data_IF_289686177252
#
_entry.id   IF_289686177252
#
_cell.length_a   1.000
_cell.length_b   1.000
_cell.length_c   1.000
_cell.angle_alpha   90.00
_cell.angle_beta   90.00
_cell.angle_gamma   90.00
#
_symmetry.space_group_name_H-M   'P 1'
#
loop_
_entity.id
_entity.type
_entity.pdbx_description
1 polymer ?
#
# COMPACT_ATOMS: atom_id res chain seq x y z
N UNK A 1 34.48 -27.07 4.83
CA UNK A 1 33.23 -27.17 5.21
C UNK A 1 32.51 -25.73 4.86
N UNK A 2 31.75 -25.53 3.95
CA UNK A 2 31.34 -24.29 3.41
C UNK A 2 30.07 -24.46 4.05
N UNK A 3 29.77 -23.27 4.89
CA UNK A 3 28.89 -22.76 5.32
C UNK A 3 27.60 -22.84 4.36
N UNK A 4 26.37 -23.17 4.42
CA UNK A 4 25.67 -23.15 3.31
C UNK A 4 24.64 -22.16 3.97
N UNK A 5 25.16 -20.99 4.09
CA UNK A 5 24.46 -19.37 4.37
C UNK A 5 22.67 -20.17 3.88
N UNK A 6 22.00 -20.82 4.84
CA UNK A 6 20.47 -20.74 4.80
C UNK A 6 19.79 -19.30 4.44
N UNK A 7 19.38 -19.25 3.22
CA UNK A 7 18.70 -18.13 2.54
C UNK A 7 17.17 -18.14 3.11
N UNK A 8 17.20 -17.42 3.88
CA UNK A 8 15.85 -16.59 4.39
C UNK A 8 15.05 -16.78 3.53
N UNK A 9 13.40 -17.35 3.06
CA UNK A 9 13.02 -16.84 2.08
C UNK A 9 11.87 -16.05 2.82
N UNK A 10 11.36 -15.78 4.18
CA UNK A 10 10.92 -14.35 4.49
C UNK A 10 12.53 -13.45 5.71
N UNK A 11 11.52 -12.40 5.67
CA UNK A 11 12.24 -11.53 6.39
C UNK A 11 12.23 -11.51 7.56
N UNK A 12 11.35 -12.41 8.26
CA UNK A 12 11.14 -12.57 9.64
C UNK A 12 12.12 -12.48 10.65
N UNK A 13 13.20 -13.27 10.07
CA UNK A 13 14.33 -13.66 11.12
C UNK A 13 15.13 -11.89 11.21
N UNK A 14 15.33 -11.47 10.26
CA UNK A 14 15.79 -10.22 10.49
C UNK A 14 15.18 -9.30 11.46
N UNK A 15 13.37 -9.26 11.23
CA UNK A 15 12.39 -8.36 12.09
C UNK A 15 12.63 -9.36 13.76
N UNK A 16 13.25 -10.02 13.84
CA UNK A 16 13.32 -10.54 15.09
C UNK A 16 14.46 -10.82 15.86
N UNK A 17 15.35 -10.80 15.12
CA UNK A 17 17.04 -10.91 15.65
C UNK A 17 17.65 -9.92 14.99
N UNK A 18 17.88 -9.19 14.17
CA UNK A 18 18.45 -8.49 13.07
C UNK A 18 18.93 -6.95 14.02
N UNK A 19 19.97 -6.50 14.02
CA UNK A 19 20.13 -5.31 14.01
C UNK A 19 19.35 -4.36 13.94
N UNK A 20 18.93 -2.99 14.54
CA UNK A 20 17.88 -1.99 13.84
C UNK A 20 17.77 -1.57 12.87
N UNK A 21 18.82 -1.18 12.23
CA UNK A 21 18.86 -1.36 10.73
C UNK A 21 18.60 -2.18 9.76
N UNK A 22 19.25 -3.63 9.88
CA UNK A 22 18.33 -4.70 8.94
C UNK A 22 16.88 -4.84 9.46
N UNK A 23 16.28 -4.52 10.60
CA UNK A 23 14.96 -4.53 11.21
C UNK A 23 14.27 -3.66 10.40
N UNK A 24 14.39 -2.55 9.97
CA UNK A 24 14.16 -1.15 9.09
C UNK A 24 14.02 -1.28 7.51
N UNK A 25 15.14 -2.01 6.94
CA UNK A 25 15.38 -2.76 6.15
C UNK A 25 14.45 -3.87 5.47
N UNK A 26 14.29 -4.84 6.52
CA UNK A 26 13.40 -5.64 6.00
C UNK A 26 12.06 -5.46 6.52
N UNK A 27 11.47 -4.70 6.89
CA UNK A 27 10.30 -3.73 7.07
C UNK A 27 9.46 -3.35 5.99
N UNK A 28 10.65 -2.60 4.99
CA UNK A 28 10.63 -2.05 4.58
C UNK A 28 10.23 -2.78 3.14
N UNK A 29 11.22 -4.03 2.56
CA UNK A 29 11.16 -4.81 1.68
C UNK A 29 9.68 -5.41 1.73
N UNK A 30 9.78 -5.84 3.59
CA UNK A 30 8.15 -6.57 3.47
C UNK A 30 6.85 -6.03 2.85
N UNK A 31 7.18 -4.64 3.34
CA UNK A 31 5.76 -3.83 3.33
C UNK A 31 5.63 -3.77 1.29
N UNK A 32 6.91 -3.51 0.34
CA UNK A 32 7.27 -3.54 -0.95
C UNK A 32 6.57 -4.48 -1.77
N UNK A 33 7.07 -5.68 -1.38
CA UNK A 33 7.06 -7.44 -1.32
C UNK A 33 5.06 -7.50 -1.19
N UNK A 34 5.12 -7.49 -0.39
CA UNK A 34 3.55 -7.45 -0.04
C UNK A 34 2.16 -6.55 -0.49
N UNK A 35 2.94 -4.94 -1.07
CA UNK A 35 1.72 -4.72 -1.74
C UNK A 35 1.60 -5.00 -3.18
N UNK A 36 2.56 -5.77 -3.49
CA UNK A 36 1.99 -6.35 -4.95
C UNK A 36 0.95 -7.21 -4.96
N UNK A 37 0.45 -7.68 -3.48
CA UNK A 37 -0.49 -8.86 -3.97
C UNK A 37 -1.80 -8.15 -4.19
N UNK A 38 -1.91 -6.98 -4.08
CA UNK A 38 -3.33 -5.56 -4.75
C UNK A 38 -3.36 -6.31 -6.59
N UNK A 39 -2.87 -6.24 -7.27
CA UNK A 39 -2.41 -6.88 -8.07
C UNK A 39 -2.53 -8.08 -8.45
N UNK A 40 -2.24 -9.31 -7.60
CA UNK A 40 -2.36 -10.49 -7.61
C UNK A 40 -1.09 -10.45 -8.24
N UNK A 41 0.31 -9.85 -8.43
CA UNK A 41 1.25 -10.17 -8.42
C UNK A 41 2.60 -11.12 -7.25
N UNK A 42 3.37 -11.72 -7.76
CA UNK A 42 4.48 -12.50 -7.35
C UNK A 42 5.42 -11.88 -7.36
N UNK A 43 6.70 -11.50 -6.43
CA UNK A 43 7.92 -11.27 -6.52
C UNK A 43 8.71 -13.03 -7.04
N UNK A 44 10.05 -12.53 -7.83
CA UNK A 44 10.56 -13.82 -8.02
C UNK A 44 11.74 -13.95 -6.52
N UNK A 45 12.05 -15.49 -6.38
CA UNK A 45 13.31 -15.75 -5.50
C UNK A 45 14.43 -14.59 -5.59
N UNK A 46 14.61 -14.39 -7.29
CA UNK A 46 16.05 -13.55 -7.36
C UNK A 46 15.65 -12.01 -6.59
N UNK A 47 14.85 -11.70 -6.61
CA UNK A 47 14.40 -10.27 -6.04
C UNK A 47 14.61 -10.61 -4.11
N UNK A 48 13.83 -11.34 -3.99
CA UNK A 48 14.71 -12.27 -2.29
C UNK A 48 15.99 -12.13 -1.60
N UNK A 49 15.94 -13.03 -2.55
CA UNK A 49 18.16 -13.17 -2.39
C UNK A 49 18.55 -11.56 -2.54
N UNK A 50 18.44 -11.05 -3.69
CA UNK A 50 19.13 -9.11 -4.02
C UNK A 50 18.54 -8.35 -2.61
N UNK A 51 17.08 -8.30 -2.27
CA UNK A 51 17.09 -7.68 -1.00
C UNK A 51 17.68 -8.15 0.26
N UNK A 52 18.09 -9.52 1.01
CA UNK A 52 18.65 -10.18 1.52
C UNK A 52 19.87 -9.18 1.75
N UNK A 53 20.68 -9.03 0.17
CA UNK A 53 22.06 -8.61 0.18
C UNK A 53 21.85 -7.02 0.85
N UNK A 54 20.91 -6.17 0.00
CA UNK A 54 20.92 -5.01 0.32
C UNK A 54 20.54 -5.08 2.36
N UNK A 55 19.84 -5.83 2.76
CA UNK A 55 19.44 -5.82 4.26
C UNK A 55 20.66 -5.77 5.11
N UNK A 56 21.53 -7.04 4.29
CA UNK A 56 23.13 -7.37 5.16
C UNK A 56 24.10 -6.22 4.94
N UNK A 57 23.36 -5.05 4.18
CA UNK A 57 24.51 -4.17 3.36
C UNK A 57 25.81 -4.44 2.81
N UNK A 58 25.55 -5.74 2.46
CA UNK A 58 26.48 -5.70 1.01
C UNK A 58 26.41 -5.11 -0.36
N UNK A 59 25.37 -4.61 -0.23
CA UNK A 59 24.41 -3.61 -1.72
C UNK A 59 24.13 -2.69 -1.00
N UNK A 60 23.86 -1.53 -1.26
CA UNK A 60 22.87 -0.59 -1.42
C UNK A 60 21.58 -0.65 -2.24
N UNK A 61 20.65 0.18 -2.61
CA UNK A 61 19.51 0.05 -2.87
C UNK A 61 19.32 0.92 -4.47
N UNK A 62 20.36 1.08 -4.81
CA UNK A 62 20.46 1.58 -6.27
C UNK A 62 20.91 0.64 -6.76
N UNK A 63 21.98 -0.30 -6.24
CA UNK A 63 22.73 -1.94 -6.96
C UNK A 63 21.75 -3.01 -6.67
N UNK A 64 20.63 -2.67 -6.14
CA UNK A 64 19.86 -3.50 -6.03
C UNK A 64 18.91 -2.95 -6.98
N UNK A 65 18.44 -2.14 -7.44
CA UNK A 65 17.91 -2.07 -8.26
C UNK A 65 18.36 -2.20 -9.70
N UNK A 66 19.63 -2.31 -9.91
CA UNK A 66 20.48 -2.27 -11.15
C UNK A 66 20.67 -4.17 -11.11
N UNK A 67 20.93 -4.77 -10.21
CA UNK A 67 20.52 -5.71 -10.42
C UNK A 67 19.63 -6.86 -10.58
N UNK A 68 18.31 -6.08 -10.12
CA UNK A 68 17.06 -6.74 -11.21
C UNK A 68 16.55 -6.33 -12.29
N UNK A 69 17.01 -5.18 -12.64
CA UNK A 69 17.40 -4.35 -14.17
C UNK A 69 18.04 -5.77 -14.75
N UNK A 70 19.33 -5.88 -14.67
CA UNK A 70 20.21 -6.66 -15.72
C UNK A 70 19.68 -8.13 -15.88
N UNK A 71 19.27 -8.53 -14.23
CA UNK A 71 18.57 -9.92 -14.62
C UNK A 71 17.31 -10.15 -15.66
N UNK A 72 16.61 -9.42 -15.40
CA UNK A 72 15.74 -9.45 -16.58
C UNK A 72 16.04 -8.92 -18.06
N UNK A 73 16.78 -8.56 -17.85
CA UNK A 73 17.49 -8.03 -19.77
C UNK A 73 18.46 -8.83 -20.05
N UNK A 74 19.11 -10.02 -19.49
CA UNK A 74 20.01 -10.77 -19.34
C UNK A 74 19.24 -12.21 -19.91
N UNK A 75 18.01 -12.34 -19.36
CA UNK A 75 17.35 -13.14 -19.82
C UNK A 75 17.31 -13.38 -21.36
N UNK A 76 17.61 -14.95 -22.01
CA UNK A 76 17.34 -15.38 -23.03
C UNK A 76 16.40 -15.99 -23.46
N UNK A 77 15.49 -16.61 -22.19
CA UNK A 77 13.91 -17.43 -22.47
C UNK A 77 13.78 -16.85 -21.34
N UNK A 78 11.94 -16.17 -21.93
CA UNK A 78 10.96 -16.23 -20.58
C UNK A 78 10.37 -16.90 -20.04
N UNK A 79 10.12 -16.86 -19.32
CA UNK A 79 9.13 -17.98 -18.61
C UNK A 79 7.71 -17.29 -19.03
N UNK A 80 6.50 -17.85 -18.79
CA UNK A 80 4.99 -17.19 -18.99
C UNK A 80 4.69 -16.35 -17.87
N UNK A 81 5.16 -15.80 -16.86
CA UNK A 81 4.93 -15.26 -15.41
C UNK A 81 5.93 -14.17 -15.57
N UNK A 82 7.12 -14.37 -16.19
CA UNK A 82 8.04 -13.22 -16.31
C UNK A 82 7.83 -11.85 -16.10
N UNK A 83 6.64 -11.65 -17.41
CA UNK A 83 6.30 -9.71 -16.97
C UNK A 83 6.08 -9.83 -15.75
N UNK A 84 4.85 -10.27 -15.24
CA UNK A 84 4.40 -9.72 -13.69
C UNK A 84 5.12 -9.92 -12.84
N UNK A 85 6.17 -11.01 -12.82
CA UNK A 85 7.32 -10.92 -11.91
C UNK A 85 8.08 -10.05 -11.77
N UNK A 86 8.84 -9.54 -12.96
CA UNK A 86 9.54 -8.55 -13.39
C UNK A 86 9.00 -6.61 -13.06
N UNK A 87 7.61 -6.66 -13.65
CA UNK A 87 7.26 -5.73 -12.66
C UNK A 87 6.68 -5.95 -10.90
N UNK A 88 6.41 -7.00 -10.24
CA UNK A 88 6.83 -6.83 -9.11
C UNK A 88 7.68 -6.94 -8.47
N UNK A 89 9.49 -7.21 -9.22
CA UNK A 89 9.99 -7.30 -8.25
C UNK A 89 11.06 -5.48 -8.73
N UNK A 90 10.78 -4.92 -9.55
CA UNK A 90 10.99 -3.27 -9.78
C UNK A 90 10.33 -2.65 -9.07
N UNK A 91 9.15 -2.83 -8.87
CA UNK A 91 8.23 -2.39 -8.42
C UNK A 91 8.68 -2.20 -6.76
N UNK A 92 8.77 -3.22 -6.29
CA UNK A 92 9.52 -3.52 -4.66
C UNK A 92 10.39 -2.77 -4.17
N UNK A 93 11.44 -3.20 -5.49
CA UNK A 93 13.01 -2.08 -5.25
C UNK A 93 12.27 -0.55 -5.26
N UNK A 94 11.81 -0.39 -6.25
CA UNK A 94 11.11 1.50 -6.45
C UNK A 94 10.46 1.56 -4.78
N UNK A 95 9.72 1.02 -4.56
CA UNK A 95 9.19 1.41 -3.39
C UNK A 95 9.91 1.34 -2.14
N UNK A 96 10.69 0.05 -2.29
CA UNK A 96 11.71 0.06 -0.57
C UNK A 96 12.85 1.34 -1.11
N UNK A 97 13.41 2.25 -2.09
CA UNK A 97 13.85 3.72 -2.18
C UNK A 97 12.94 4.61 -1.67
N UNK A 98 11.80 4.70 -2.25
CA UNK A 98 10.90 5.40 -1.35
C UNK A 98 10.90 5.35 -0.18
N UNK A 99 10.35 4.21 0.51
CA UNK A 99 10.06 4.50 1.97
C UNK A 99 11.64 4.49 2.76
N UNK A 100 12.51 4.18 2.22
CA UNK A 100 13.85 4.60 2.74
C UNK A 100 14.23 6.00 2.67
N UNK A 101 13.75 6.62 1.90
CA UNK A 101 14.04 8.24 1.70
C UNK A 101 12.96 9.08 2.79
N UNK A 102 11.92 8.58 3.31
CA UNK A 102 11.33 9.32 4.27
C UNK A 102 10.65 10.38 3.61
N UNK A 103 11.01 10.68 2.45
CA UNK A 103 10.88 12.71 2.18
C UNK A 103 9.29 12.66 1.50
N UNK A 104 8.25 13.02 1.62
CA UNK A 104 7.26 13.53 1.00
C UNK A 104 6.80 15.30 0.47
N UNK A 105 6.45 15.13 -0.93
CA UNK A 105 5.98 16.77 -1.24
C UNK A 105 4.25 16.24 -1.12
N UNK A 106 3.95 16.72 -0.09
CA UNK A 106 2.02 16.78 0.31
C UNK A 106 1.38 17.72 -0.88
N UNK A 107 1.91 17.31 -2.07
CA UNK A 107 0.84 18.35 -3.12
C UNK A 107 0.70 17.19 -4.19
N UNK A 108 -0.28 17.55 -4.96
CA UNK A 108 -0.40 16.92 -6.20
C UNK A 108 0.60 16.70 -7.20
N UNK A 109 1.43 17.57 -7.22
CA UNK A 109 2.80 17.12 -7.96
C UNK A 109 3.35 16.21 -7.03
N UNK A 110 3.56 15.87 -5.49
CA UNK A 110 4.10 15.15 -4.83
C UNK A 110 3.44 13.69 -5.20
N UNK A 111 1.95 13.78 -5.13
CA UNK A 111 1.26 12.27 -5.28
C UNK A 111 1.56 11.79 -6.97
N UNK A 112 1.34 12.98 -8.07
CA UNK A 112 2.10 12.32 -9.33
C UNK A 112 3.56 11.67 -9.37
N UNK A 113 4.13 11.98 -8.60
CA UNK A 113 5.72 12.14 -8.22
C UNK A 113 6.15 10.69 -7.65
N UNK A 114 4.67 10.51 -6.45
CA UNK A 114 5.25 8.86 -6.01
C UNK A 114 4.70 7.93 -7.00
N UNK A 115 3.64 7.72 -7.65
CA UNK A 115 3.48 7.26 -8.89
C UNK A 115 4.43 7.02 -9.67
N UNK A 116 5.07 8.09 -10.20
CA UNK A 116 6.21 8.22 -10.95
C UNK A 116 7.70 7.56 -11.02
N UNK A 117 7.81 7.49 -9.58
CA UNK A 117 9.23 6.83 -8.59
C UNK A 117 8.65 5.27 -8.39
N UNK A 118 7.48 5.39 -7.87
CA UNK A 118 6.51 3.51 -7.57
C UNK A 118 6.89 2.64 -8.95
N UNK A 119 6.58 3.14 -10.30
CA UNK A 119 6.48 2.00 -11.50
C UNK A 119 8.01 2.86 -12.77
N UNK A 120 8.60 3.38 -12.02
CA UNK A 120 10.10 4.15 -13.04
C UNK A 120 10.35 2.87 -13.71
N UNK A 121 10.79 2.80 -14.57
CA UNK A 121 11.65 1.77 -15.64
C UNK A 121 10.28 0.51 -15.75
N UNK A 122 8.91 0.96 -15.38
CA UNK A 122 8.23 0.04 -15.50
C UNK A 122 6.90 -0.02 -16.62
N UNK A 123 5.88 1.08 -16.20
CA UNK A 123 4.97 1.77 -17.11
C UNK A 123 5.72 3.35 -18.11
N UNK A 124 5.13 3.21 -18.96
CA UNK A 124 5.68 4.25 -20.31
C UNK A 124 5.23 5.67 -19.75
N UNK A 125 3.32 5.15 -18.75
CA UNK A 125 3.04 6.56 -18.84
C UNK A 125 3.05 6.77 -16.71
N UNK A 126 4.14 6.20 -15.99
CA UNK A 126 4.71 6.10 -14.94
C UNK A 126 4.14 7.94 -14.45
N UNK A 127 3.62 8.31 -13.49
CA UNK A 127 3.32 10.22 -13.18
C UNK A 127 2.55 10.41 -14.13
N UNK A 128 2.16 9.91 -15.15
CA UNK A 128 1.05 10.56 -16.60
C UNK A 128 -0.80 9.98 -15.63
N UNK A 129 -1.31 11.28 -15.46
CA UNK A 129 -2.69 11.38 -15.20
C UNK A 129 -3.17 10.44 -16.46
N UNK A 130 -4.25 9.67 -16.25
CA UNK A 130 -5.39 9.25 -17.12
C UNK A 130 -6.30 9.72 -18.14
N UNK A 131 -6.04 10.05 -19.37
CA UNK A 131 -6.63 11.09 -20.45
C UNK A 131 -8.11 10.16 -20.63
N UNK A 132 -8.36 9.06 -19.80
CA UNK A 132 -10.06 8.62 -20.33
C UNK A 132 -10.80 7.88 -19.30
N UNK A 133 -11.79 7.10 -19.22
CA UNK A 133 -12.47 7.10 -17.83
C UNK A 133 -12.06 5.14 -18.18
N UNK A 134 -12.55 4.80 -17.07
CA UNK A 134 -11.63 3.32 -16.55
C UNK A 134 -13.00 3.09 -15.97
N UNK A 135 -12.88 1.60 -15.76
CA UNK A 135 -14.13 0.69 -14.88
C UNK A 135 -13.06 -0.40 -14.71
N UNK A 136 -13.08 -0.99 -13.75
CA UNK A 136 -12.78 -1.83 -12.86
C UNK A 136 -13.73 -3.56 -12.88
N UNK A 137 -13.47 -4.43 -12.80
CA UNK A 137 -14.16 -5.38 -12.12
C UNK A 137 -13.11 -6.07 -10.82
N UNK A 138 -14.20 -5.68 -9.54
CA UNK A 138 -13.95 -5.81 -8.21
C UNK A 138 -14.71 -7.09 -7.63
N UNK A 139 -13.77 -8.27 -7.46
CA UNK A 139 -13.72 -9.69 -7.13
C UNK A 139 -15.06 -9.15 -5.34
N UNK A 140 -14.84 -8.33 -4.55
CA UNK A 140 -15.69 -7.64 -3.58
C UNK A 140 -16.92 -7.61 -3.55
N UNK A 141 -17.10 -7.04 -5.08
CA UNK A 141 -18.33 -6.57 -5.18
C UNK A 141 -19.10 -7.54 -6.51
N UNK A 142 -18.95 -8.93 -6.78
CA UNK A 142 -19.01 -9.57 -7.27
C UNK A 142 -18.83 -9.25 -8.97
N UNK A 143 -17.94 -8.92 -8.91
CA UNK A 143 -17.82 -8.02 -10.45
C UNK A 143 -18.23 -7.02 -10.85
N UNK A 144 -18.87 -6.35 -10.06
CA UNK A 144 -19.64 -4.88 -10.30
C UNK A 144 -18.05 -4.13 -10.15
N UNK A 145 -18.28 -2.60 -10.44
CA UNK A 145 -17.15 -1.75 -10.22
C UNK A 145 -17.86 -0.22 -9.17
N UNK A 146 -16.41 0.29 -8.80
CA UNK A 146 -16.90 1.76 -8.45
C UNK A 146 -16.98 2.66 -9.18
N UNK A 147 -17.46 3.97 -9.30
CA UNK A 147 -17.16 4.78 -9.90
C UNK A 147 -16.60 5.02 -9.54
N UNK A 148 -15.77 5.70 -10.55
CA UNK A 148 -14.29 6.41 -10.42
C UNK A 148 -14.75 7.65 -10.95
N UNK A 149 -13.73 8.53 -10.59
CA UNK A 149 -13.80 9.94 -11.11
C UNK A 149 -13.66 9.80 -12.33
N UNK A 150 -14.42 11.30 -13.00
CA UNK A 150 -14.22 11.60 -14.60
C UNK A 150 -12.46 11.73 -15.34
N UNK A 151 -11.82 11.52 -16.38
CA UNK A 151 -10.82 11.69 -16.46
C UNK A 151 -10.42 13.53 -16.49
N UNK A 152 -11.23 14.25 -16.81
CA UNK A 152 -11.13 15.80 -17.06
C UNK A 152 -11.07 16.71 -15.17
N UNK A 153 -11.41 15.80 -14.58
CA UNK A 153 -11.77 16.37 -13.45
C UNK A 153 -10.70 15.95 -12.68
N UNK A 154 -9.67 14.80 -12.52
CA UNK A 154 -8.35 14.47 -11.84
C UNK A 154 -7.68 15.26 -10.90
N UNK A 155 -7.09 16.15 -12.13
CA UNK A 155 -6.61 17.30 -11.13
C UNK A 155 -6.73 17.94 -9.89
N UNK A 156 -8.51 18.39 -10.35
CA UNK A 156 -8.64 19.58 -9.98
C UNK A 156 -9.24 18.60 -8.19
N UNK A 157 -9.82 17.61 -8.24
CA UNK A 157 -10.04 16.82 -7.62
C UNK A 157 -8.84 16.77 -6.64
N UNK A 158 -8.01 16.03 -7.02
CA UNK A 158 -6.39 16.02 -5.95
C UNK A 158 -6.33 17.23 -5.88
N UNK A 159 -5.90 18.53 -6.00
CA UNK A 159 -5.36 19.44 -5.71
C UNK A 159 -7.00 19.92 -4.41
N UNK A 160 -7.98 19.88 -4.88
CA UNK A 160 -9.33 19.84 -3.40
C UNK A 160 -8.77 18.67 -2.34
N UNK A 161 -8.73 17.83 -2.76
CA UNK A 161 -8.54 17.34 -1.02
C UNK A 161 -6.89 16.96 -0.52
N UNK A 162 -6.06 17.65 -1.46
CA UNK A 162 -4.92 17.48 -0.67
C UNK A 162 -4.44 19.09 -0.34
N UNK A 163 -5.70 20.01 -0.57
CA UNK A 163 -5.92 21.50 0.47
C UNK A 163 -6.78 21.43 1.41
N UNK A 164 -7.75 20.77 1.73
CA UNK A 164 -8.77 20.27 2.80
C UNK A 164 -7.52 19.85 3.48
N UNK A 165 -6.93 18.31 3.05
CA UNK A 165 -6.08 17.73 4.61
C UNK A 165 -5.13 18.98 4.88
N UNK A 166 -4.53 19.84 4.16
CA UNK A 166 -3.26 20.80 4.59
C UNK A 166 -3.93 21.55 5.63
N UNK A 167 -5.34 21.78 5.60
CA UNK A 167 -5.69 22.80 6.93
C UNK A 167 -6.19 22.15 7.60
N UNK A 168 -6.63 21.06 8.14
CA UNK A 168 -7.08 19.89 8.43
C UNK A 168 -6.20 20.30 9.85
N UNK A 169 -6.54 20.21 11.22
CA UNK A 169 -5.59 20.14 12.05
C UNK A 169 -6.06 18.86 13.32
N UNK A 170 -4.68 18.16 13.23
CA UNK A 170 -4.66 16.75 14.09
C UNK A 170 -4.85 17.27 15.41
N UNK A 171 -4.08 18.60 15.83
CA UNK A 171 -4.22 18.60 17.72
C UNK A 171 -5.31 18.55 18.37
N UNK A 172 -5.41 18.33 19.04
CA UNK A 172 -6.18 18.09 20.34
C UNK A 172 -8.19 17.57 19.85
N UNK A 173 -7.86 16.65 18.48
CA UNK A 173 -9.11 15.82 18.36
C UNK A 173 -8.48 14.49 19.12
N UNK A 174 -9.95 13.40 19.18
CA UNK A 174 -9.61 12.39 19.80
C UNK A 174 -9.32 11.25 18.79
N UNK A 175 -8.80 10.07 19.66
CA UNK A 175 -8.31 8.96 18.14
C UNK A 175 -9.01 8.73 17.09
N UNK A 176 -10.45 8.54 17.47
CA UNK A 176 -11.72 8.13 16.95
C UNK A 176 -11.89 9.17 15.94
N UNK A 177 -12.14 10.36 15.74
CA UNK A 177 -11.97 11.07 14.64
C UNK A 177 -10.40 11.59 13.69
N UNK A 178 -9.68 11.46 14.24
CA UNK A 178 -8.64 10.98 13.50
C UNK A 178 -8.56 9.81 12.80
N UNK A 179 -9.02 8.80 13.17
CA UNK A 179 -8.90 7.71 12.15
C UNK A 179 -9.67 7.99 11.00
N UNK A 180 -11.64 8.61 11.65
CA UNK A 180 -12.26 8.33 10.93
C UNK A 180 -11.80 9.57 9.58
N UNK A 181 -11.05 10.94 9.61
CA UNK A 181 -10.22 11.63 9.24
C UNK A 181 -9.48 11.28 8.18
N UNK A 182 -8.20 10.27 8.44
CA UNK A 182 -7.73 9.60 7.62
C UNK A 182 -8.31 8.74 6.63
N UNK A 183 -9.30 7.92 7.36
CA UNK A 183 -10.10 6.78 6.13
C UNK A 183 -10.92 7.84 4.96
N UNK A 184 -11.49 8.92 5.25
CA UNK A 184 -12.22 9.25 4.32
C UNK A 184 -10.95 10.25 3.59
N UNK A 185 -10.00 10.57 3.99
CA UNK A 185 -9.38 11.48 3.21
C UNK A 185 -7.93 10.33 2.21
N UNK A 186 -8.19 8.79 2.58
CA UNK A 186 -7.27 8.33 1.84
C UNK A 186 -8.50 7.07 1.13
N UNK A 187 -9.61 7.10 1.13
CA UNK A 187 -10.77 6.86 0.59
C UNK A 187 -10.92 7.42 -0.42
N UNK A 188 -11.50 8.82 -0.32
CA UNK A 188 -11.25 9.83 -1.60
C UNK A 188 -10.17 9.73 -2.47
N UNK A 189 -9.24 9.94 -1.98
CA UNK A 189 -8.00 10.04 -3.31
C UNK A 189 -7.78 8.71 -3.77
N UNK A 190 -8.24 7.76 -2.96
CA UNK A 190 -8.09 6.48 -4.00
C UNK A 190 -9.09 6.38 -4.98
N UNK A 191 -10.38 6.89 -5.04
CA UNK A 191 -11.69 6.98 -5.65
C UNK A 191 -11.10 7.41 -6.48
N UNK A 192 -10.60 9.08 -6.52
CA UNK A 192 -10.12 9.85 -7.55
C UNK A 192 -9.84 8.69 -8.84
N UNK A 193 -8.59 7.59 -8.82
CA UNK A 193 -8.36 6.67 -9.77
C UNK A 193 -7.24 7.42 -10.94
N UNK A 194 -6.60 7.89 -10.15
CA UNK A 194 -5.47 8.82 -11.18
C UNK A 194 -5.01 8.64 -12.38
N UNK A 195 -4.54 7.14 -12.40
CA UNK A 195 -3.47 6.60 -12.93
C UNK A 195 -4.08 5.47 -13.86
N UNK A 196 -3.94 5.16 -14.91
CA UNK A 196 -4.06 3.88 -15.37
C UNK A 196 -4.03 2.67 -15.39
N UNK A 197 -2.76 2.56 -14.45
CA UNK A 197 -2.79 0.91 -13.19
C UNK A 197 -2.20 1.66 -12.26
N UNK A 198 -2.21 1.03 -11.15
CA UNK A 198 -1.13 0.84 -9.64
C UNK A 198 -1.75 2.33 -8.97
N UNK A 199 -2.90 2.26 -9.05
CA UNK A 199 -3.83 3.70 -7.93
C UNK A 199 -3.45 3.30 -6.68
N UNK A 200 -4.25 1.83 -5.94
CA UNK A 200 -3.82 1.20 -5.19
C UNK A 200 -2.11 1.21 -3.97
N UNK A 201 -1.28 1.08 -4.73
CA UNK A 201 -0.07 0.73 -4.69
C UNK A 201 0.34 2.06 -4.24
N UNK A 202 0.30 3.10 -5.42
CA UNK A 202 0.32 3.95 -5.30
C UNK A 202 -0.21 5.33 -3.67
N UNK A 203 -1.32 5.16 -4.02
CA UNK A 203 -2.35 5.03 -2.60
C UNK A 203 -1.66 5.06 -1.24
N UNK A 204 -0.82 3.52 -1.27
CA UNK A 204 -0.80 2.63 0.06
C UNK A 204 0.56 3.66 0.36
N UNK A 205 1.56 3.39 -0.36
CA UNK A 205 3.27 4.18 -0.43
C UNK A 205 2.91 5.80 -0.06
N UNK A 206 1.94 6.58 -0.92
CA UNK A 206 1.69 7.57 -0.57
C UNK A 206 1.34 8.26 0.96
N UNK A 207 0.41 6.60 1.43
CA UNK A 207 -0.52 7.46 2.86
C UNK A 207 0.42 6.88 3.70
N UNK A 208 1.57 5.86 3.71
CA UNK A 208 2.53 5.86 4.39
C UNK A 208 3.32 6.86 4.80
N UNK A 209 3.94 7.56 3.97
CA UNK A 209 4.72 8.74 3.70
C UNK A 209 3.97 9.97 4.55
N UNK A 210 2.88 9.98 3.90
CA UNK A 210 1.72 11.11 4.82
C UNK A 210 1.87 11.10 5.72
N UNK A 211 1.62 9.54 6.54
CA UNK A 211 1.02 9.55 8.42
C UNK A 211 2.29 9.94 8.91
N UNK A 212 3.47 8.98 8.35
CA UNK A 212 4.95 9.79 8.58
C UNK A 212 5.09 10.91 9.14
N UNK A 213 5.00 11.69 8.04
CA UNK A 213 5.24 13.40 7.68
C UNK A 213 4.41 14.44 8.85
N UNK A 214 3.71 13.62 9.14
CA UNK A 214 2.54 14.23 10.07
C UNK A 214 2.79 13.56 11.51
N UNK A 215 3.96 12.90 11.78
CA UNK A 215 4.42 11.88 13.14
C UNK A 215 3.86 10.88 13.49
N UNK A 216 3.24 10.53 12.61
CA UNK A 216 2.19 9.04 13.37
C UNK A 216 2.94 8.25 12.83
N UNK A 217 3.31 7.04 13.63
CA UNK A 217 4.10 6.36 13.78
C UNK A 217 2.79 4.80 12.82
N UNK A 218 4.00 4.22 11.92
CA UNK A 218 2.94 3.39 10.75
C UNK A 218 3.91 2.21 11.05
N UNK A 219 3.31 1.04 11.01
CA UNK A 219 3.71 -0.42 11.29
C UNK A 219 3.14 -0.87 9.97
N UNK A 220 4.45 -1.03 9.54
CA UNK A 220 4.45 -1.43 7.80
C UNK A 220 4.33 -3.08 7.55
N UNK A 221 4.52 -3.57 8.67
CA UNK A 221 4.13 -4.91 8.19
C UNK A 221 1.90 -5.24 8.17
N UNK A 222 1.66 -4.10 8.47
CA UNK A 222 0.22 -3.97 8.30
C UNK A 222 -0.17 -4.10 6.51
N UNK A 223 0.45 -3.13 5.96
CA UNK A 223 0.67 -3.41 4.68
C UNK A 223 1.00 -4.68 3.37
N UNK A 224 2.59 -5.04 4.76
CA UNK A 224 2.72 -6.28 3.90
C UNK A 224 1.91 -7.80 4.00
N UNK A 225 0.95 -7.70 4.71
CA UNK A 225 0.44 -8.81 4.92
C UNK A 225 -1.24 -8.83 4.89
N UNK A 226 -1.67 -7.88 5.02
CA UNK A 226 -3.19 -7.02 4.70
C UNK A 226 -3.54 -6.38 3.29
N UNK A 227 -2.61 -6.15 2.40
CA UNK A 227 -2.67 -4.92 0.89
C UNK A 227 -3.93 -5.73 0.24
N UNK A 228 -4.41 -6.83 0.44
CA UNK A 228 -5.69 -7.00 -0.36
C UNK A 228 -6.69 -6.51 0.12
N UNK A 229 -6.75 -6.44 1.55
CA UNK A 229 -7.71 -6.38 2.28
C UNK A 229 -8.40 -4.93 2.72
N UNK A 230 -6.63 -4.04 2.21
CA UNK A 230 -6.40 -2.36 2.43
C UNK A 230 -7.44 -2.39 0.84
N UNK A 231 -6.50 -2.49 0.02
CA UNK A 231 -7.40 -2.33 -1.60
C UNK A 231 -9.47 -2.61 -1.61
N UNK A 232 -9.52 -4.31 -1.05
CA UNK A 232 -11.04 -4.14 -0.69
C UNK A 232 -11.89 -3.28 -0.04
N UNK A 233 -11.30 -3.20 0.99
CA UNK A 233 -11.78 -1.96 2.57
C UNK A 233 -12.25 -0.48 1.36
N UNK A 234 -11.20 -0.29 0.55
CA UNK A 234 -10.96 1.38 -0.46
C UNK A 234 -12.34 0.79 -1.48
N UNK A 235 -12.76 -0.23 -2.00
CA UNK A 235 -13.02 -0.64 -2.90
C UNK A 235 -14.97 -0.35 -1.72
N UNK A 236 -14.91 -0.80 -1.06
CA UNK A 236 -16.32 -0.79 -0.17
C UNK A 236 -16.20 0.53 0.55
N UNK A 237 -15.30 0.85 0.92
CA UNK A 237 -16.08 2.70 1.02
C UNK A 237 -16.59 3.24 0.39
N UNK A 238 -16.24 3.45 -1.51
CA UNK A 238 -16.52 4.08 -2.25
C UNK A 238 -17.55 3.30 -3.16
N UNK A 239 -18.26 1.84 -3.03
CA UNK A 239 -19.32 1.68 -3.66
C UNK A 239 -20.47 1.85 -3.17
N UNK A 240 -21.74 1.88 -3.63
CA UNK A 240 -23.03 1.80 -3.80
C UNK A 240 -23.94 1.41 -4.89
N UNK A 241 -24.86 0.55 -4.83
CA UNK A 241 -25.73 0.30 -5.59
C UNK A 241 -27.28 0.11 -5.04
N UNK A 242 -27.95 1.39 -4.72
CA UNK A 242 -28.80 1.56 -4.80
C UNK A 242 -30.16 0.10 -4.90
N UNK A 243 -29.97 -0.15 -6.28
CA UNK A 243 -30.91 -1.04 -6.72
C UNK A 243 -31.11 -2.66 -6.33
N UNK A 244 -29.54 -3.05 -5.48
CA UNK A 244 -29.20 -3.90 -4.89
C UNK A 244 -29.55 -3.51 -3.45
N UNK A 245 -29.75 -2.92 -2.57
CA UNK A 245 -29.71 -2.05 -1.39
C UNK A 245 -28.18 -2.09 -0.55
N UNK A 246 -27.45 -1.86 -1.37
CA UNK A 246 -25.85 -1.74 -0.81
C UNK A 246 -25.63 -0.09 -0.55
N UNK A 247 -25.03 0.39 0.50
CA UNK A 247 -24.79 0.90 0.82
C UNK A 247 -22.90 1.15 0.58
N UNK A 248 -21.95 2.03 0.72
CA UNK A 248 -20.83 2.38 1.37
C UNK A 248 -20.52 2.01 2.69
N UNK A 249 -19.36 1.74 2.86
CA UNK A 249 -18.95 1.76 3.97
C UNK A 249 -17.58 1.69 4.63
N UNK A 250 -17.68 2.68 5.23
CA UNK A 250 -16.35 2.97 5.96
C UNK A 250 -15.56 1.81 7.05
N UNK A 251 -15.93 1.49 7.60
CA UNK A 251 -15.90 0.53 8.54
C UNK A 251 -14.88 -0.55 8.63
N UNK A 252 -14.81 -1.21 7.30
CA UNK A 252 -13.83 -1.95 7.14
C UNK A 252 -12.35 -1.03 6.83
N UNK A 253 -12.34 0.05 6.09
CA UNK A 253 -10.75 0.69 6.09
C UNK A 253 -10.56 1.46 7.75
N UNK A 254 -11.73 2.01 8.13
CA UNK A 254 -11.20 2.29 9.83
C UNK A 254 -10.65 0.73 10.68
N UNK A 255 -10.95 0.22 10.32
CA UNK A 255 -10.63 -0.98 11.11
C UNK A 255 -9.23 -1.50 10.68
N UNK A 256 -8.84 -1.55 9.37
CA UNK A 256 -7.27 -1.57 9.14
C UNK A 256 -6.75 -0.41 9.38
N UNK A 257 -6.73 1.05 9.60
CA UNK A 257 -6.15 2.38 10.34
C UNK A 257 -6.06 1.90 11.72
N UNK A 258 -7.35 1.23 12.28
CA UNK A 258 -6.94 0.92 13.92
C UNK A 258 -6.16 0.18 13.89
N UNK A 259 -6.05 -0.66 13.56
CA UNK A 259 -5.04 -1.45 13.42
C UNK A 259 -3.81 -1.32 13.22
N UNK A 260 -3.36 -0.52 12.14
CA UNK A 260 -2.24 0.02 11.90
C UNK A 260 -2.12 1.60 12.80
N UNK A 261 -2.51 2.25 13.35
CA UNK A 261 -2.30 3.66 14.13
C UNK A 261 -2.55 3.25 15.99
N UNK A 262 -3.36 2.65 15.65
CA UNK A 262 -3.80 2.24 17.24
C UNK A 262 -3.19 0.76 18.13
N UNK A 263 -2.77 0.25 16.94
CA UNK A 263 -2.14 -1.22 17.35
C UNK A 263 -3.50 -2.26 17.65
N UNK A 264 -4.68 -1.76 17.10
CA UNK A 264 -6.11 -2.94 17.75
C UNK A 264 -6.13 -3.99 16.80
N UNK A 265 -6.44 -5.05 17.51
CA UNK A 265 -6.69 -6.35 16.46
C UNK A 265 -7.62 -6.62 15.63
N UNK A 266 -8.24 -5.74 15.24
CA UNK A 266 -8.66 -6.31 14.43
C UNK A 266 -9.12 -7.30 13.21
N UNK A 267 -10.20 -8.19 13.19
CA UNK A 267 -9.25 -9.74 12.25
C UNK A 267 -9.93 -9.44 10.67
N UNK A 268 -8.59 -9.13 10.21
CA UNK A 268 -8.66 -8.40 8.35
C UNK A 268 -9.29 -9.70 7.17
N UNK A 269 -9.87 -9.89 7.55
CA UNK A 269 -10.37 -10.53 6.53
C UNK A 269 -11.43 -10.66 5.08
N UNK A 270 -10.69 -10.85 3.95
CA UNK A 270 -11.39 -10.35 2.87
C UNK A 270 -12.99 -11.10 2.39
N UNK A 271 -13.04 -11.97 3.22
CA UNK A 271 -14.46 -12.58 3.20
C UNK A 271 -15.52 -11.66 3.98
N UNK A 272 -15.04 -11.07 4.99
CA UNK A 272 -16.12 -9.96 5.49
C UNK A 272 -16.55 -8.85 4.34
N UNK A 273 -15.53 -8.59 3.48
CA UNK A 273 -15.98 -7.06 2.63
C UNK A 273 -16.89 -8.15 1.68
N UNK A 274 -16.65 -8.98 1.01
CA UNK A 274 -17.46 -9.42 -0.23
C UNK A 274 -19.14 -8.98 -0.01
N UNK A 275 -19.84 -8.37 -0.67
CA UNK A 275 -21.12 -8.07 -0.94
C UNK A 275 -22.31 -8.87 -0.51
N UNK A 276 -21.86 -10.28 -0.67
CA UNK A 276 -22.65 -11.49 -0.03
C UNK A 276 -22.20 -12.15 1.23
N UNK A 277 -21.52 -11.40 1.95
CA UNK A 277 -21.01 -11.82 3.08
C UNK A 277 -22.32 -11.90 4.36
N UNK A 278 -22.56 -13.12 4.52
CA UNK A 278 -23.70 -13.49 5.72
C UNK A 278 -23.40 -12.30 7.22
N UNK A 279 -24.35 -12.08 7.67
CA UNK A 279 -24.57 -11.30 9.12
C UNK A 279 -23.53 -12.06 10.00
N UNK A 280 -23.72 -13.49 10.04
CA UNK A 280 -22.55 -13.99 11.00
C UNK A 280 -20.66 -13.89 11.02
N UNK A 281 -20.85 -13.35 9.57
CA UNK A 281 -19.85 -13.08 9.21
C UNK A 281 -18.96 -11.45 9.41
N UNK A 282 -20.23 -10.83 9.99
CA UNK A 282 -19.94 -9.49 10.49
C UNK A 282 -19.90 -8.65 11.33
N UNK A 283 -20.30 -10.00 12.52
CA UNK A 283 -20.23 -10.04 14.05
C UNK A 283 -18.51 -10.41 14.32
N UNK A 284 -17.72 -9.29 14.63
CA UNK A 284 -16.49 -9.88 14.98
C UNK A 284 -15.98 -9.57 16.33
N UNK A 285 -15.33 -10.74 16.88
CA UNK A 285 -14.94 -10.41 18.54
C UNK A 285 -14.24 -8.98 18.50
N UNK A 286 -14.30 -8.24 19.41
CA UNK A 286 -13.39 -6.99 20.00
C UNK A 286 -12.09 -8.10 20.88
N UNK A 287 -11.28 -8.39 20.36
CA UNK A 287 -10.32 -7.94 20.92
C UNK A 287 -9.89 -7.27 21.40
N UNK A 288 -9.34 -7.24 23.12
CA UNK A 288 -9.53 -6.33 24.30
C UNK A 288 -8.16 -5.48 23.72
N UNK A 289 -8.46 -3.93 24.40
CA UNK A 289 -7.49 -2.96 24.00
C UNK A 289 -5.89 -3.38 24.89
N UNK A 290 -5.03 -3.32 23.95
CA UNK A 290 -3.63 -3.37 25.20
C UNK A 290 -3.04 -1.98 24.42
N UNK A 291 -3.37 -1.15 25.83
CA UNK A 291 -2.37 0.34 26.06
C UNK A 291 -2.42 1.71 25.00
N UNK A 292 -2.75 2.69 25.89
CA UNK A 292 -3.63 3.80 25.20
C UNK A 292 -2.07 4.31 24.48
N UNK A 293 -2.43 4.65 23.16
CA UNK A 293 -1.52 5.47 22.40
C UNK A 293 -1.31 6.66 22.52
N UNK A 294 0.34 6.89 23.08
CA UNK A 294 0.50 8.96 23.05
C UNK A 294 -0.10 9.28 21.78
N UNK A 295 -0.36 10.44 21.77
CA UNK A 295 -0.69 11.36 20.50
C UNK A 295 0.72 12.05 20.98
N UNK A 296 1.03 12.58 19.78
CA UNK A 296 2.28 13.83 19.56
C UNK A 296 2.20 14.75 20.15
N UNK A 297 3.22 15.25 20.97
CA UNK A 297 2.69 16.73 21.55
C UNK A 297 4.08 17.62 20.57
N UNK A 298 3.72 18.18 19.57
CA UNK A 298 4.27 19.19 18.88
C UNK A 298 3.47 19.93 18.46
#
# INVERSE_FOLDING_TARGET
>A
MSDIKQHYTDFDEYLRQGEPSQKEKASIWQTAIGLQAVDGLQTSDYLKATACKHIEGEINIDEARELITSYYQSKTQREPDDDEKQEADKVSANITKILSSQTLDFSTGGYVSVHRRVFDGVFKHAGKLRDYDITKREWVLDGDTVNYLNWEDLRRAIDYDISQEKVFSYKGISTDVMVEHITRFVSGLWQIHAFCEGNTRTTAVFTILYLRSIGLKVDNSLFAHHSWYFRNALVRANYKNALKGIDYTFVYLERFFRNLLLGEKWDLRNRYLHIHATDEWKVQPKLHPTSTPQVPHK
#
